data_IF_643487324454
#
_entry.id   IF_643487324454
#
_cell.length_a   1.000
_cell.length_b   1.000
_cell.length_c   1.000
_cell.angle_alpha   90.00
_cell.angle_beta   90.00
_cell.angle_gamma   90.00
#
_symmetry.space_group_name_H-M   'P 1'
#
loop_
_entity.id
_entity.type
_entity.pdbx_description
1 polymer ?
#
# COMPACT_ATOMS: atom_id res chain seq x y z
N UNK A 1 17.63 -1.64 2.64
CA UNK A 1 16.87 -1.18 3.02
C UNK A 1 16.23 0.36 2.39
N UNK A 2 17.17 0.90 2.51
CA UNK A 2 16.75 1.94 2.23
C UNK A 2 16.40 2.13 0.64
N UNK A 3 16.82 1.56 -0.16
CA UNK A 3 16.41 1.87 -1.74
C UNK A 3 14.92 0.76 -1.55
N UNK A 4 14.60 0.01 -1.13
CA UNK A 4 12.81 -0.52 -0.85
C UNK A 4 12.12 0.92 -0.31
N UNK A 5 12.49 1.34 0.45
CA UNK A 5 11.39 2.50 0.91
C UNK A 5 11.67 3.89 0.13
N UNK A 6 12.48 4.25 -0.80
CA UNK A 6 12.48 5.11 -1.50
C UNK A 6 12.06 4.51 -2.64
N UNK A 7 12.22 3.00 -3.19
CA UNK A 7 11.07 2.65 -3.70
C UNK A 7 9.53 2.91 -3.50
N UNK A 8 9.10 2.87 -2.47
CA UNK A 8 7.76 2.70 -2.03
C UNK A 8 7.58 3.81 -1.76
N UNK A 9 8.59 5.24 -1.39
CA UNK A 9 7.93 6.31 -1.96
C UNK A 9 7.75 6.90 -2.92
N UNK A 10 8.25 6.98 -4.09
CA UNK A 10 8.25 6.85 -5.43
C UNK A 10 6.92 6.37 -5.83
N UNK A 11 6.54 4.84 -5.40
CA UNK A 11 5.03 4.54 -6.08
C UNK A 11 3.97 5.00 -5.43
N UNK A 12 4.17 5.52 -4.18
CA UNK A 12 2.77 6.48 -3.81
C UNK A 12 3.19 7.51 -4.04
N UNK A 13 4.04 7.94 -4.75
CA UNK A 13 4.05 9.48 -5.20
C UNK A 13 3.35 9.72 -6.63
N UNK A 14 3.59 8.22 -7.51
CA UNK A 14 2.80 7.91 -8.83
C UNK A 14 1.41 7.61 -8.63
N UNK A 15 1.03 7.14 -7.20
CA UNK A 15 -0.17 6.91 -7.14
C UNK A 15 -0.96 8.29 -6.84
N UNK A 16 -0.41 9.22 -5.89
CA UNK A 16 -1.07 10.30 -5.55
C UNK A 16 -1.12 11.41 -6.55
N UNK A 17 -0.06 11.16 -8.07
CA UNK A 17 -0.13 12.25 -9.33
C UNK A 17 -1.03 11.50 -10.45
N UNK A 18 -1.72 10.45 -9.72
CA UNK A 18 -2.80 9.57 -11.06
C UNK A 18 -1.33 9.19 -12.09
N UNK A 19 -0.23 9.06 -11.64
CA UNK A 19 0.28 8.12 -13.23
C UNK A 19 0.63 6.54 -12.84
N UNK A 20 0.20 6.24 -11.60
CA UNK A 20 0.21 5.22 -11.55
C UNK A 20 -0.20 3.59 -11.91
N UNK A 21 0.03 2.78 -13.17
CA UNK A 21 -0.12 1.96 -13.57
C UNK A 21 -1.23 0.87 -12.80
N UNK A 22 -2.34 1.11 -12.77
CA UNK A 22 -3.09 -0.69 -11.98
C UNK A 22 -3.44 -1.36 -13.03
N UNK A 23 -2.96 -3.04 -12.79
CA UNK A 23 -3.33 -3.58 -13.93
C UNK A 23 -4.15 -4.90 -13.10
N UNK A 24 -4.93 -5.12 -13.93
CA UNK A 24 -5.81 -6.13 -13.92
C UNK A 24 -5.44 -7.47 -14.06
N UNK A 25 -3.70 -7.82 -14.62
CA UNK A 25 -4.21 -8.86 -14.53
C UNK A 25 -2.91 -9.19 -13.06
N UNK A 26 -2.55 -8.61 -12.05
CA UNK A 26 -2.53 -8.32 -11.25
C UNK A 26 -3.82 -8.27 -10.22
N UNK A 27 -3.92 -9.65 -9.27
CA UNK A 27 -5.02 -10.15 -8.74
C UNK A 27 -5.69 -9.14 -7.84
N UNK A 28 -4.77 -8.57 -6.78
CA UNK A 28 -4.74 -7.72 -5.91
C UNK A 28 -3.90 -6.28 -5.45
N UNK A 29 -4.34 -5.59 -4.92
CA UNK A 29 -3.41 -4.27 -4.69
C UNK A 29 -2.21 -4.48 -4.40
N UNK A 30 -1.88 -5.65 -3.36
CA UNK A 30 -0.93 -5.68 -2.96
C UNK A 30 0.43 -6.55 -3.99
N UNK A 31 0.02 -7.67 -4.57
CA UNK A 31 0.44 -8.00 -6.16
C UNK A 31 0.54 -6.45 -7.15
N UNK A 32 0.21 -5.55 -7.37
CA UNK A 32 0.24 -4.44 -7.91
C UNK A 32 1.46 -3.44 -7.10
N UNK A 33 1.34 -3.43 -5.90
CA UNK A 33 2.68 -2.74 -5.15
C UNK A 33 3.86 -3.52 -5.10
N UNK A 34 3.76 -4.66 -4.95
CA UNK A 34 5.18 -5.66 -4.71
C UNK A 34 5.59 -5.95 -6.54
N UNK A 35 5.30 -5.66 -7.70
CA UNK A 35 5.85 -5.76 -9.09
C UNK A 35 6.08 -4.93 -9.70
N UNK A 36 5.16 -3.61 -8.88
CA UNK A 36 5.66 -2.29 -9.47
C UNK A 36 7.34 -2.01 -8.89
N UNK A 37 7.72 -2.25 -7.42
CA UNK A 37 8.39 -2.19 -6.81
C UNK A 37 9.98 -3.29 -6.93
N UNK A 38 9.46 -4.21 -7.66
CA UNK A 38 10.50 -5.78 -8.27
C UNK A 38 10.94 -4.75 -9.43
N UNK A 39 9.77 -4.02 -10.32
CA UNK A 39 10.45 -3.44 -11.58
C UNK A 39 11.18 -2.51 -11.40
N UNK A 40 10.82 -1.29 -10.02
CA UNK A 40 11.93 -0.30 -9.57
C UNK A 40 13.29 -0.38 -8.96
N UNK A 41 13.28 -1.42 -8.16
CA UNK A 41 14.46 -1.52 -7.39
C UNK A 41 15.07 -2.85 -7.77
N UNK A 42 14.60 -3.92 -8.29
CA UNK A 42 15.34 -5.32 -8.55
C UNK A 42 15.47 -5.82 -7.45
N UNK A 43 16.04 -6.87 -7.44
CA UNK A 43 15.94 -8.45 -6.77
C UNK A 43 15.77 -8.02 -5.28
N UNK A 44 16.20 -6.93 -4.51
CA UNK A 44 16.11 -6.45 -3.13
C UNK A 44 14.54 -6.57 -3.05
N UNK A 45 13.28 -5.87 -3.47
CA UNK A 45 11.62 -6.01 -3.62
C UNK A 45 11.43 -7.31 -3.30
N UNK A 46 12.34 -8.54 -3.88
CA UNK A 46 11.50 -9.64 -3.69
C UNK A 46 11.69 -9.94 -1.95
N UNK A 47 12.80 -9.76 -1.66
CA UNK A 47 12.66 -10.00 0.38
C UNK A 47 11.65 -9.27 0.90
N UNK A 48 10.64 -8.22 0.45
CA UNK A 48 9.59 -7.36 1.03
C UNK A 48 9.07 -8.43 1.81
N UNK A 49 8.22 -8.93 1.39
CA UNK A 49 7.64 -10.31 1.50
C UNK A 49 8.12 -11.44 2.41
N UNK A 50 9.46 -11.87 2.43
CA UNK A 50 9.48 -12.76 3.30
C UNK A 50 9.33 -12.45 4.44
N UNK A 51 8.72 -13.90 4.90
CA UNK A 51 8.28 -14.02 6.60
C UNK A 51 6.92 -13.62 6.68
N UNK A 52 5.98 -13.33 5.64
CA UNK A 52 4.65 -12.23 5.76
C UNK A 52 3.86 -13.44 4.88
N UNK A 53 2.58 -13.48 5.37
CA UNK A 53 1.53 -14.44 4.55
C UNK A 53 0.79 -13.13 4.23
N UNK A 54 -0.14 -13.29 2.61
CA UNK A 54 -0.96 -12.12 2.25
C UNK A 54 -2.14 -12.04 3.41
N UNK A 55 -2.80 -13.21 3.72
CA UNK A 55 -3.95 -12.57 4.96
C UNK A 55 -3.38 -12.17 5.89
N UNK A 56 -2.09 -12.28 6.78
CA UNK A 56 -1.85 -11.01 7.92
C UNK A 56 -1.68 -9.34 7.27
N UNK A 57 -1.06 -9.48 5.72
CA UNK A 57 -1.04 -8.80 5.48
C UNK A 57 -2.56 -7.74 4.94
N UNK A 58 -3.45 -8.91 4.41
CA UNK A 58 -4.55 -8.30 4.14
C UNK A 58 -5.20 -7.42 5.85
N UNK A 59 -5.18 -8.29 6.66
CA UNK A 59 -6.07 -8.57 8.00
C UNK A 59 -5.34 -6.71 8.53
N UNK A 60 -4.00 -6.53 8.77
CA UNK A 60 -3.30 -5.51 8.99
C UNK A 60 -3.95 -3.95 8.28
N UNK A 61 -3.66 -3.89 6.67
CA UNK A 61 -4.74 -2.73 6.05
C UNK A 61 -5.94 -2.36 6.41
N UNK A 62 -6.35 -3.29 6.64
CA UNK A 62 -8.31 -3.13 6.61
C UNK A 62 -8.03 -2.76 7.88
N UNK A 63 -7.66 -3.06 9.11
CA UNK A 63 -7.45 -2.48 10.56
C UNK A 63 -7.22 -1.01 10.82
N UNK A 64 -5.90 -1.02 9.44
CA UNK A 64 -5.04 0.40 9.83
C UNK A 64 -6.20 1.62 8.39
N UNK A 65 -7.15 0.98 7.61
CA UNK A 65 -7.84 2.01 6.80
C UNK A 65 -9.03 2.04 7.71
N UNK A 66 -9.50 0.96 8.48
CA UNK A 66 -10.92 1.19 8.73
C UNK A 66 -10.60 2.35 10.35
N UNK A 67 -9.31 2.38 10.44
CA UNK A 67 -9.11 3.22 12.05
C UNK A 67 -9.04 4.61 11.56
N UNK A 68 -8.32 4.86 10.51
CA UNK A 68 -7.83 6.68 9.71
C UNK A 68 -9.92 6.34 9.04
N UNK A 69 -10.44 5.70 8.57
CA UNK A 69 -12.06 6.19 8.28
C UNK A 69 -12.51 6.70 9.72
N UNK A 70 -12.88 5.17 11.21
CA UNK A 70 -13.14 5.37 11.85
C UNK A 70 -12.90 7.26 12.79
N UNK A 71 -11.62 7.73 12.32
CA UNK A 71 -11.55 9.05 13.03
C UNK A 71 -11.90 9.90 12.12
N UNK A 72 -12.00 9.76 10.83
CA UNK A 72 -12.77 10.97 9.93
C UNK A 72 -14.24 10.75 10.28
N UNK A 73 -15.06 9.65 10.50
CA UNK A 73 -16.43 9.67 10.74
C UNK A 73 -16.38 10.38 11.88
N UNK A 74 -15.53 10.18 13.21
CA UNK A 74 -15.35 11.10 14.89
C UNK A 74 -15.48 12.42 14.67
N UNK A 75 -14.85 13.21 13.67
CA UNK A 75 -14.98 14.09 13.61
C UNK A 75 -16.05 14.76 12.94
N UNK A 76 -17.00 14.12 12.30
CA UNK A 76 -17.99 14.77 11.37
C UNK A 76 -19.47 14.59 12.38
N UNK A 77 -19.25 13.60 12.98
CA UNK A 77 -20.43 13.28 14.52
C UNK A 77 -19.94 14.61 15.40
N UNK A 78 -18.86 14.49 15.74
CA UNK A 78 -18.55 15.84 16.40
C UNK A 78 -19.03 17.42 16.06
N UNK A 79 -19.01 17.37 14.46
CA UNK A 79 -19.25 18.46 13.89
C UNK A 79 -21.03 19.06 13.76
N UNK A 80 -21.77 17.99 13.35
CA UNK A 80 -22.99 17.81 13.54
C UNK A 80 -23.79 17.71 15.18
N UNK A 81 -23.06 17.51 15.88
CA UNK A 81 -23.68 17.52 17.48
C UNK A 81 -23.15 19.41 17.84
#
# INVERSE_FOLDING_TARGET
RDIILEGLDQIEKQIQDGKFEWRKDREDVHMNIEAALIEKVGEPAKKLHTARSRNDQIVTDLRLWCRDAIDKILIRIKQFQ
#
